data_IF_578710147108
#
_entry.id   IF_578710147108
#
_cell.length_a   1.000
_cell.length_b   1.000
_cell.length_c   1.000
_cell.angle_alpha   90.00
_cell.angle_beta   90.00
_cell.angle_gamma   90.00
#
_symmetry.space_group_name_H-M   'P 1'
#
loop_
_entity.id
_entity.type
_entity.pdbx_description
1 polymer ?
#
# COMPACT_ATOMS: atom_id res chain seq x y z
N UNK A 1 -19.92 28.41 -40.77
CA UNK A 1 -20.10 28.65 -39.42
C UNK A 1 -20.36 28.04 -38.21
N UNK A 2 -21.19 26.73 -38.49
CA UNK A 2 -21.74 25.49 -37.73
C UNK A 2 -19.79 24.80 -37.34
N UNK A 3 -19.02 24.15 -38.17
CA UNK A 3 -18.14 23.64 -37.32
C UNK A 3 -16.94 23.75 -36.40
N UNK A 4 -17.19 25.46 -36.19
CA UNK A 4 -15.79 26.21 -35.63
C UNK A 4 -16.90 25.44 -34.00
N UNK A 5 -17.69 25.90 -33.48
CA UNK A 5 -18.40 25.95 -32.49
C UNK A 5 -17.86 24.41 -31.61
N UNK A 6 -18.16 23.23 -33.17
CA UNK A 6 -18.16 21.88 -32.76
C UNK A 6 -16.65 21.91 -32.07
N UNK A 7 -15.36 22.15 -32.79
CA UNK A 7 -14.10 22.62 -32.98
C UNK A 7 -13.93 23.16 -31.20
N UNK A 8 -14.61 24.21 -30.85
CA UNK A 8 -13.95 24.95 -29.97
C UNK A 8 -14.58 23.66 -28.54
N UNK A 9 -15.72 23.08 -28.92
CA UNK A 9 -16.20 22.09 -27.71
C UNK A 9 -15.33 21.04 -27.64
N UNK A 10 -14.63 20.97 -28.45
CA UNK A 10 -13.67 19.72 -28.18
C UNK A 10 -12.45 20.50 -27.88
N UNK A 11 -11.90 21.33 -28.66
CA UNK A 11 -10.59 21.74 -27.45
C UNK A 11 -11.05 21.87 -26.40
N UNK A 12 -12.13 22.76 -25.81
CA UNK A 12 -12.82 22.66 -24.64
C UNK A 12 -13.00 21.80 -23.69
N UNK A 13 -13.58 20.76 -24.11
CA UNK A 13 -13.26 19.42 -23.18
C UNK A 13 -12.41 18.91 -23.24
N UNK A 14 -11.33 18.48 -24.35
CA UNK A 14 -10.35 18.63 -24.26
C UNK A 14 -9.03 18.75 -22.84
N UNK A 15 -9.55 20.15 -22.55
CA UNK A 15 -8.86 21.33 -21.57
C UNK A 15 -9.47 21.27 -20.68
N UNK A 16 -10.81 20.73 -21.03
CA UNK A 16 -11.17 20.69 -18.94
C UNK A 16 -12.07 19.69 -18.28
N UNK A 17 -11.95 18.08 -19.19
CA UNK A 17 -12.31 17.29 -18.99
C UNK A 17 -10.78 16.19 -18.94
N UNK A 18 -10.43 16.67 -18.02
CA UNK A 18 -8.89 15.73 -17.97
C UNK A 18 -9.02 15.07 -16.55
N UNK A 19 -9.36 13.54 -16.80
CA UNK A 19 -9.86 12.72 -15.84
C UNK A 19 -8.74 12.71 -14.53
N UNK A 20 -9.13 13.13 -13.20
CA UNK A 20 -8.70 13.12 -11.95
C UNK A 20 -7.25 11.97 -12.20
N UNK A 21 -6.09 12.69 -11.72
CA UNK A 21 -5.00 11.37 -11.54
C UNK A 21 -5.24 10.80 -10.54
N UNK A 22 -5.94 9.44 -10.72
CA UNK A 22 -5.70 8.49 -9.75
C UNK A 22 -5.00 8.09 -8.58
N UNK A 23 -5.13 8.97 -7.53
CA UNK A 23 -4.41 9.08 -6.32
C UNK A 23 -3.65 7.36 -6.29
N UNK A 24 -2.25 7.46 -5.72
CA UNK A 24 -1.66 6.64 -6.38
C UNK A 24 -2.20 5.71 -4.55
N UNK A 25 -2.59 4.54 -4.84
CA UNK A 25 -3.38 4.23 -3.61
C UNK A 25 -1.77 3.55 -3.30
N UNK A 26 -1.45 2.92 -2.16
CA UNK A 26 -0.30 2.06 -1.79
C UNK A 26 -1.07 0.45 -1.87
N UNK A 27 -0.22 0.08 -2.34
CA UNK A 27 -0.69 -1.15 -2.69
C UNK A 27 0.07 -2.17 -1.19
N UNK A 28 -0.42 -3.13 -1.21
CA UNK A 28 -0.89 -4.03 -0.37
C UNK A 28 0.58 -4.34 0.61
N UNK A 29 1.59 -4.66 -0.74
CA UNK A 29 3.13 -4.99 0.11
C UNK A 29 3.49 -3.35 0.71
N UNK A 30 3.22 -2.47 0.37
CA UNK A 30 3.61 -1.13 0.27
C UNK A 30 3.09 -0.90 1.78
N UNK A 31 2.00 -1.19 1.99
CA UNK A 31 1.14 -1.44 3.61
C UNK A 31 1.90 -1.79 4.74
N UNK A 32 1.95 -3.49 4.03
CA UNK A 32 2.46 -4.36 4.71
C UNK A 32 4.50 -4.07 5.48
N UNK A 33 4.86 -3.00 4.94
CA UNK A 33 5.98 -2.90 4.97
C UNK A 33 6.05 -1.66 5.68
N UNK A 34 4.98 -0.49 5.58
CA UNK A 34 4.77 0.13 6.88
C UNK A 34 4.33 -0.58 8.61
N UNK A 35 3.38 -1.21 8.39
CA UNK A 35 2.99 -1.89 9.88
C UNK A 35 4.14 -2.98 10.03
N UNK A 36 4.77 -3.27 9.21
CA UNK A 36 6.15 -3.47 9.75
C UNK A 36 7.66 -2.91 9.85
N UNK A 37 7.17 -1.59 10.07
CA UNK A 37 8.40 -0.40 9.70
C UNK A 37 10.20 -1.14 9.12
N UNK A 38 9.40 -1.63 7.97
CA UNK A 38 10.44 -2.12 7.32
C UNK A 38 10.66 -0.89 6.24
N UNK A 39 11.71 -0.85 5.28
CA UNK A 39 11.72 -0.69 3.82
C UNK A 39 11.05 -1.38 2.88
N UNK A 40 11.30 -1.00 1.80
CA UNK A 40 10.86 -1.79 0.36
C UNK A 40 12.15 -2.55 -0.26
N UNK A 41 11.73 -3.67 -0.22
CA UNK A 41 13.15 -4.55 -0.46
C UNK A 41 13.54 -5.20 0.40
N UNK A 42 12.91 -5.29 2.27
CA UNK A 42 13.18 -5.68 3.27
C UNK A 42 13.41 -7.78 2.99
N UNK A 43 14.96 -8.20 3.20
CA UNK A 43 14.98 -9.72 3.08
C UNK A 43 14.18 -10.17 3.99
N UNK A 44 14.16 -11.42 3.79
CA UNK A 44 12.66 -12.39 4.63
C UNK A 44 13.80 -12.34 6.05
N UNK A 45 14.94 -12.29 6.35
CA UNK A 45 15.30 -12.12 7.74
C UNK A 45 15.13 -11.30 8.23
N UNK A 46 14.84 -9.62 7.74
CA UNK A 46 14.57 -8.55 8.07
C UNK A 46 13.34 -8.91 8.35
N UNK A 47 11.81 -9.20 7.63
CA UNK A 47 10.28 -9.54 7.86
C UNK A 47 10.59 -9.71 9.31
N UNK A 48 11.30 -11.22 9.33
CA UNK A 48 10.86 -11.93 10.87
C UNK A 48 11.23 -11.69 12.23
N UNK A 49 12.09 -10.67 11.86
CA UNK A 49 13.17 -10.17 13.16
C UNK A 49 11.95 -8.90 13.21
N UNK A 50 11.26 -8.13 12.59
CA UNK A 50 10.81 -7.25 12.84
C UNK A 50 9.14 -8.07 13.35
N UNK A 51 8.66 -8.73 12.56
CA UNK A 51 7.69 -9.02 13.46
C UNK A 51 7.67 -9.82 14.43
N UNK A 52 8.86 -10.51 15.47
CA UNK A 52 9.00 -11.21 16.53
C UNK A 52 8.94 -9.97 17.31
N UNK A 53 9.61 -8.72 17.17
CA UNK A 53 9.52 -7.67 17.83
C UNK A 53 8.23 -6.86 18.27
N UNK A 54 7.51 -7.01 16.95
CA UNK A 54 6.07 -6.11 16.67
C UNK A 54 5.26 -7.11 17.90
N UNK A 55 5.32 -8.10 17.63
CA UNK A 55 4.01 -9.21 17.90
C UNK A 55 4.14 -9.04 19.85
N UNK A 56 5.88 -9.09 20.16
CA UNK A 56 6.04 -9.03 20.94
C UNK A 56 5.47 -7.38 22.23
N UNK A 57 5.42 -6.68 21.39
CA UNK A 57 4.86 -5.20 21.95
C UNK A 57 3.15 -5.41 22.00
N UNK A 58 2.85 -5.93 21.03
CA UNK A 58 0.74 -5.96 20.81
C UNK A 58 0.52 -6.88 21.77
N UNK A 59 1.07 -7.70 22.35
CA UNK A 59 0.53 -8.39 23.32
C UNK A 59 -0.61 -7.87 24.44
N UNK A 60 -1.24 -7.93 24.35
CA UNK A 60 -3.01 -7.26 25.27
C UNK A 60 -2.02 -6.92 26.81
N UNK A 61 -1.51 -7.69 27.20
CA UNK A 61 -0.72 -7.67 28.46
C UNK A 61 0.36 -6.18 28.46
N UNK A 62 0.89 -6.11 27.85
CA UNK A 62 1.77 -4.75 27.96
C UNK A 62 0.90 -3.63 26.99
N UNK A 63 -0.21 -3.60 26.87
CA UNK A 63 -0.95 -2.55 26.15
C UNK A 63 -1.36 -2.95 24.29
N UNK A 64 -0.93 -4.05 24.13
CA UNK A 64 -1.44 -4.20 22.53
C UNK A 64 -2.33 -4.61 22.51
N UNK A 65 -3.12 -4.88 21.13
CA UNK A 65 -4.36 -5.83 21.24
C UNK A 65 -4.32 -6.72 20.49
N UNK A 66 -5.35 -7.83 20.27
CA UNK A 66 -5.65 -8.90 19.63
C UNK A 66 -5.70 -8.51 18.16
N UNK A 67 -6.18 -7.59 17.58
CA UNK A 67 -6.48 -6.46 16.53
C UNK A 67 -5.06 -6.23 15.66
N UNK A 68 -4.27 -5.60 16.57
CA UNK A 68 -2.94 -5.38 16.17
C UNK A 68 -1.96 -6.28 15.72
N UNK A 69 -2.26 -7.57 16.60
CA UNK A 69 -1.61 -9.01 16.30
C UNK A 69 -1.65 -9.13 15.08
N UNK A 70 -3.28 -9.48 14.92
CA UNK A 70 -3.84 -9.83 13.50
C UNK A 70 -2.87 -9.19 12.31
N UNK A 71 -3.61 -7.57 12.40
CA UNK A 71 -2.20 -6.92 11.32
C UNK A 71 -1.08 -7.45 11.06
N UNK A 72 0.08 -7.29 12.12
CA UNK A 72 1.32 -7.20 12.63
C UNK A 72 1.17 -9.03 11.57
N UNK A 73 0.93 -10.08 11.69
CA UNK A 73 0.42 -11.26 10.82
C UNK A 73 -0.26 -11.34 9.54
N UNK A 74 -0.77 -10.37 9.38
CA UNK A 74 -1.07 -10.56 7.59
C UNK A 74 -0.21 -10.00 7.31
N UNK A 75 0.47 -8.68 7.84
CA UNK A 75 1.40 -8.24 6.97
C UNK A 75 2.40 -9.21 6.85
N UNK A 76 3.13 -10.19 8.06
CA UNK A 76 4.13 -11.01 7.79
C UNK A 76 4.16 -11.82 6.63
N UNK A 77 2.68 -12.36 6.64
CA UNK A 77 2.74 -13.86 5.64
C UNK A 77 2.29 -13.34 4.25
N UNK A 78 2.07 -11.54 3.26
CA UNK A 78 1.70 -10.90 2.68
C UNK A 78 3.27 -10.83 2.30
N UNK A 79 4.00 -10.35 2.72
CA UNK A 79 5.76 -10.05 2.64
C UNK A 79 6.26 -11.35 1.96
N UNK A 80 6.32 -12.21 3.19
CA UNK A 80 7.31 -13.80 2.96
C UNK A 80 6.15 -14.28 1.63
N UNK A 81 5.01 -14.73 1.86
CA UNK A 81 4.54 -14.74 0.18
C UNK A 81 4.72 -14.26 -0.93
N UNK A 82 5.18 -12.82 -0.81
CA UNK A 82 5.48 -11.94 -2.27
C UNK A 82 6.73 -12.52 -2.72
N UNK A 83 7.88 -12.36 -1.42
CA UNK A 83 9.28 -12.65 -1.53
C UNK A 83 9.38 -14.45 -2.45
N UNK A 84 8.46 -15.19 -2.07
CA UNK A 84 8.17 -16.43 -2.65
C UNK A 84 8.01 -16.29 -4.38
N UNK A 85 7.16 -15.59 -4.62
CA UNK A 85 6.61 -15.39 -6.19
C UNK A 85 7.44 -14.37 -6.81
N UNK A 86 7.99 -13.60 -6.52
CA UNK A 86 9.20 -12.35 -6.80
C UNK A 86 10.93 -13.66 -7.21
N UNK A 87 10.98 -14.23 -6.19
CA UNK A 87 12.06 -15.08 -6.58
C UNK A 87 12.24 -16.07 -7.43
#
# INVERSE_FOLDING_TARGET
>A
MKWLLAIALIWFAWHYLRPAPKRATLTDTQRAHRVLGLRAGADESEIRAAHRRLLAEAHPDRGGSAAASTEINAARDLLLGALRRGG
#
